data_IF_465966139027
#
_entry.id   IF_465966139027
#
_cell.length_a   1.000
_cell.length_b   1.000
_cell.length_c   1.000
_cell.angle_alpha   90.00
_cell.angle_beta   90.00
_cell.angle_gamma   90.00
#
_symmetry.space_group_name_H-M   'P 1'
#
loop_
_entity.id
_entity.type
_entity.pdbx_description
1 polymer ?
#
# COMPACT_ATOMS: atom_id res chain seq x y z
N UNK A 1 4.69 2.06 -13.37
CA UNK A 1 2.97 2.08 -13.97
C UNK A 1 2.57 3.26 -14.65
N UNK A 2 1.56 2.83 -15.54
CA UNK A 2 1.16 3.85 -16.13
C UNK A 2 0.44 4.99 -15.20
N UNK A 3 0.68 6.50 -14.90
CA UNK A 3 -0.22 7.42 -14.09
C UNK A 3 -1.50 7.50 -14.53
N UNK A 4 -2.32 7.02 -14.03
CA UNK A 4 -3.92 7.64 -14.01
C UNK A 4 -4.18 9.23 -13.89
N UNK A 5 -4.10 9.73 -15.05
CA UNK A 5 -3.62 10.50 -15.15
C UNK A 5 -5.17 11.90 -14.88
N UNK A 6 -6.17 10.90 -15.59
CA UNK A 6 -7.71 11.24 -15.58
C UNK A 6 -8.78 10.23 -16.04
N UNK A 7 -10.12 10.15 -14.84
CA UNK A 7 -11.12 9.58 -15.23
C UNK A 7 -11.16 8.84 -13.97
N UNK A 8 -12.15 8.18 -13.78
CA UNK A 8 -12.54 7.13 -12.63
C UNK A 8 -11.44 5.96 -12.69
N UNK A 9 -11.38 5.26 -11.45
CA UNK A 9 -10.39 4.26 -11.12
C UNK A 9 -11.38 3.51 -10.23
N UNK A 10 -11.39 2.29 -10.27
CA UNK A 10 -12.17 1.12 -9.17
C UNK A 10 -10.62 0.43 -8.87
N UNK A 11 -11.02 0.14 -7.51
CA UNK A 11 -10.05 -1.09 -6.56
C UNK A 11 -10.42 -1.76 -5.96
N UNK A 12 -10.85 -3.10 -6.12
CA UNK A 12 -11.45 -4.32 -5.58
C UNK A 12 -10.35 -5.54 -5.16
N UNK A 13 -11.21 -6.56 -4.99
CA UNK A 13 -10.57 -7.73 -4.32
C UNK A 13 -11.58 -8.60 -4.29
N UNK A 14 -11.77 -9.94 -4.57
CA UNK A 14 -12.62 -10.99 -4.54
C UNK A 14 -12.92 -11.44 -3.44
N UNK A 15 -12.08 -11.38 -2.27
CA UNK A 15 -12.64 -11.95 -0.84
C UNK A 15 -13.55 -10.28 -0.60
N UNK A 16 -14.12 -9.73 -1.09
CA UNK A 16 -14.84 -8.85 -0.20
C UNK A 16 -16.18 -8.89 -1.21
N UNK A 17 -17.10 -9.15 -0.44
CA UNK A 17 -18.48 -9.91 -0.51
C UNK A 17 -19.34 -8.15 -1.18
N UNK A 18 -18.92 -7.45 -0.60
CA UNK A 18 -19.57 -5.87 -1.27
C UNK A 18 -19.07 -5.65 -3.00
N UNK A 19 -17.64 -6.09 -3.12
CA UNK A 19 -16.95 -6.60 -4.56
C UNK A 19 -17.60 -7.02 -5.13
N UNK A 20 -17.62 -8.38 -5.02
CA UNK A 20 -19.14 -9.22 -5.48
C UNK A 20 -20.24 -8.94 -6.02
N UNK A 21 -20.96 -8.12 -5.26
CA UNK A 21 -22.30 -7.97 -5.24
C UNK A 21 -22.02 -6.66 -6.33
N UNK A 22 -20.72 -5.61 -6.58
CA UNK A 22 -20.98 -4.53 -7.30
C UNK A 22 -20.88 -5.50 -8.54
N UNK A 23 -20.04 -6.61 -9.23
CA UNK A 23 -19.40 -6.52 -9.83
C UNK A 23 -20.41 -6.30 -11.24
N UNK A 24 -21.98 -5.70 -11.37
CA UNK A 24 -22.24 -5.96 -12.36
C UNK A 24 -22.31 -4.26 -12.78
N UNK A 25 -22.11 -3.75 -11.65
CA UNK A 25 -21.52 -2.42 -11.96
C UNK A 25 -20.43 -2.14 -12.37
N UNK A 26 -19.35 -2.57 -12.03
CA UNK A 26 -17.94 -2.87 -11.99
C UNK A 26 -17.67 -2.65 -13.82
N UNK A 27 -18.88 -3.92 -14.11
CA UNK A 27 -18.99 -3.89 -15.97
C UNK A 27 -19.26 -3.22 -16.12
N UNK A 28 -20.41 -2.33 -16.18
CA UNK A 28 -21.67 -1.11 -16.63
C UNK A 28 -20.38 -0.21 -16.26
N UNK A 29 -19.29 0.41 -16.00
CA UNK A 29 -18.46 1.19 -15.37
C UNK A 29 -17.38 0.94 -16.20
N UNK A 30 -16.67 -0.29 -16.25
CA UNK A 30 -15.64 -0.53 -17.03
C UNK A 30 -15.96 -0.41 -18.26
N UNK A 31 -17.01 -0.93 -19.16
CA UNK A 31 -17.24 -0.47 -20.42
C UNK A 31 -17.17 1.01 -21.11
N UNK A 32 -17.37 1.96 -20.24
CA UNK A 32 -16.86 3.28 -20.28
C UNK A 32 -15.43 3.63 -20.24
N UNK A 33 -14.42 2.82 -19.88
CA UNK A 33 -13.45 2.93 -20.01
C UNK A 33 -12.84 3.23 -18.38
N UNK A 34 -13.43 3.13 -17.76
CA UNK A 34 -12.83 2.76 -15.59
C UNK A 34 -11.93 1.74 -15.53
N UNK A 35 -10.80 1.59 -15.67
CA UNK A 35 -9.89 0.70 -14.91
C UNK A 35 -10.73 0.10 -13.74
N UNK A 36 -10.52 -1.18 -14.02
CA UNK A 36 -10.70 -1.80 -12.68
C UNK A 36 -9.18 -2.29 -11.84
N UNK A 37 -9.11 -2.52 -11.02
CA UNK A 37 -7.43 -3.26 -10.39
C UNK A 37 -8.32 -3.73 -9.48
N UNK A 38 -7.56 -5.23 -9.32
CA UNK A 38 -7.65 -6.26 -8.30
C UNK A 38 -6.41 -6.74 -7.49
N UNK A 39 -6.77 -6.72 -5.90
CA UNK A 39 -5.60 -6.86 -4.95
C UNK A 39 -5.71 -7.89 -5.31
N UNK A 40 -6.45 -9.22 -5.41
CA UNK A 40 -6.34 -11.16 -5.09
C UNK A 40 -6.49 -11.38 -6.42
N UNK A 41 -7.38 -11.58 -6.95
CA UNK A 41 -7.34 -12.17 -8.19
C UNK A 41 -7.04 -11.56 -9.87
N UNK A 42 -6.43 -11.70 -10.67
CA UNK A 42 -6.44 -10.75 -11.70
C UNK A 42 -7.74 -10.93 -12.49
N UNK A 43 -8.14 -12.30 -12.43
CA UNK A 43 -9.45 -12.58 -13.55
C UNK A 43 -10.83 -12.13 -12.28
N UNK A 44 -10.43 -11.51 -11.48
CA UNK A 44 -11.49 -10.96 -10.56
C UNK A 44 -11.59 -9.58 -10.99
N UNK A 45 -13.52 -8.53 -11.40
CA UNK A 45 -14.66 -9.47 -11.68
C UNK A 45 -14.16 -10.28 -12.57
N UNK A 46 -15.14 -11.06 -12.50
CA UNK A 46 -14.95 -12.04 -14.02
C UNK A 46 -16.02 -11.23 -15.43
N UNK A 47 -16.91 -10.36 -15.14
CA UNK A 47 -17.58 -9.67 -15.70
C UNK A 47 -16.62 -8.83 -16.49
N UNK A 48 -15.58 -8.18 -16.01
CA UNK A 48 -14.72 -7.20 -16.59
C UNK A 48 -13.89 -7.68 -17.23
N UNK A 49 -13.57 -7.60 -18.80
CA UNK A 49 -12.86 -8.00 -19.65
C UNK A 49 -11.45 -7.70 -19.83
N UNK A 50 -10.87 -6.56 -18.97
CA UNK A 50 -9.31 -5.91 -18.77
C UNK A 50 -9.23 -5.59 -17.15
N UNK A 51 -9.16 -6.74 -16.03
CA UNK A 51 -9.25 -6.15 -14.82
C UNK A 51 -7.57 -5.98 -15.33
N UNK A 52 -7.05 -5.38 -14.44
CA UNK A 52 -5.58 -5.10 -13.78
C UNK A 52 -5.21 -5.33 -12.60
N UNK A 53 -4.33 -5.91 -12.83
CA UNK A 53 -3.23 -7.01 -11.76
C UNK A 53 -2.85 -6.36 -10.37
N UNK A 54 -3.10 -6.01 -9.55
CA UNK A 54 -2.72 -5.06 -8.40
C UNK A 54 -2.02 -5.75 -7.30
N UNK A 55 -2.40 -7.35 -7.11
CA UNK A 55 -1.25 -7.99 -6.37
C UNK A 55 -0.47 -7.95 -5.45
N UNK A 56 -0.06 -6.81 -6.07
CA UNK A 56 2.05 -6.12 -5.83
C UNK A 56 1.36 -5.23 -4.95
N UNK A 57 0.59 -4.84 -4.89
CA UNK A 57 -0.72 -3.60 -4.12
C UNK A 57 0.06 -2.19 -4.53
N UNK A 58 0.88 -1.98 -5.58
CA UNK A 58 1.52 -1.03 -5.81
C UNK A 58 0.72 0.12 -6.22
N UNK A 59 -0.36 -0.32 -6.94
CA UNK A 59 -1.86 0.43 -7.18
C UNK A 59 -2.78 1.03 -6.22
N UNK A 60 -2.78 0.01 -4.95
CA UNK A 60 -3.62 0.16 -4.56
C UNK A 60 -2.82 0.96 -2.90
N UNK A 61 -1.50 0.94 -3.24
CA UNK A 61 -0.43 2.34 -2.47
C UNK A 61 -0.76 3.33 -2.65
N UNK A 62 -0.35 3.68 -3.87
CA UNK A 62 0.15 5.11 -4.60
C UNK A 62 -1.31 5.92 -4.32
N UNK A 63 -2.67 5.27 -4.48
CA UNK A 63 -3.94 5.38 -4.58
C UNK A 63 -4.51 5.89 -2.89
N UNK A 64 -3.42 5.30 -1.82
CA UNK A 64 -4.23 5.25 -0.66
C UNK A 64 -5.24 4.56 0.12
N UNK A 65 -5.37 3.76 -0.71
CA UNK A 65 -6.86 2.82 -0.74
C UNK A 65 -6.86 2.01 0.73
N UNK A 66 -7.50 2.10 1.47
CA UNK A 66 -7.91 1.69 2.98
C UNK A 66 -9.06 0.76 3.12
N UNK A 67 -9.87 0.81 2.00
CA UNK A 67 -10.98 0.07 1.78
C UNK A 67 -11.35 -0.14 0.53
N UNK A 68 -11.99 -1.57 0.64
CA UNK A 68 -12.49 -1.89 -1.19
C UNK A 68 -13.88 -2.67 -0.67
N UNK A 69 -15.04 -2.29 -2.17
CA UNK A 69 -14.38 -1.54 -2.85
C UNK A 69 -14.33 -0.10 -2.89
N UNK A 70 -13.41 0.45 -3.44
CA UNK A 70 -13.30 2.06 -3.65
C UNK A 70 -13.13 2.82 -5.50
N UNK A 71 -14.07 3.38 -5.58
CA UNK A 71 -13.62 4.24 -6.51
C UNK A 71 -13.08 5.55 -6.32
N UNK A 72 -11.91 6.31 -7.13
CA UNK A 72 -11.50 7.33 -7.02
C UNK A 72 -11.10 7.86 -8.17
N UNK A 73 -11.83 8.98 -8.34
CA UNK A 73 -11.47 10.28 -9.53
C UNK A 73 -10.44 10.77 -9.75
N UNK A 74 -10.08 10.98 -10.68
CA UNK A 74 -8.68 11.62 -11.07
C UNK A 74 -8.81 12.97 -11.95
N UNK A 75 -7.94 13.82 -12.10
CA UNK A 75 -7.82 15.08 -12.60
C UNK A 75 -6.46 15.18 -12.74
N UNK A 76 -5.79 15.59 -14.27
CA UNK A 76 -4.23 15.39 -13.80
C UNK A 76 -3.53 14.98 -13.17
N UNK A 77 -3.94 13.92 -12.84
CA UNK A 77 -3.17 12.91 -12.10
C UNK A 77 -3.01 13.16 -10.21
N UNK A 78 -3.76 14.64 -10.08
CA UNK A 78 -4.46 14.22 -8.52
C UNK A 78 -6.01 13.77 -8.37
N UNK A 79 -5.81 13.57 -7.15
CA UNK A 79 -7.61 12.99 -6.69
C UNK A 79 -8.06 14.06 -6.52
N UNK A 80 -9.03 14.04 -6.81
CA UNK A 80 -10.78 15.29 -6.98
C UNK A 80 -11.55 14.28 -6.24
N UNK A 81 -11.89 13.28 -5.64
CA UNK A 81 -12.47 12.47 -4.93
C UNK A 81 -12.85 11.02 -4.95
N UNK A 82 -13.42 10.53 -3.83
CA UNK A 82 -13.48 9.13 -4.19
C UNK A 82 -14.78 8.55 -3.37
N UNK A 83 -15.48 7.55 -3.40
CA UNK A 83 -16.40 6.51 -3.43
C UNK A 83 -16.27 5.56 -2.13
N UNK A 84 -16.48 5.14 -1.28
CA UNK A 84 -16.13 4.11 0.01
C UNK A 84 -17.18 3.25 0.17
N UNK A 85 -16.70 1.88 -0.72
CA UNK A 85 -17.79 0.59 -0.37
C UNK A 85 -18.68 1.07 -1.56
N UNK A 86 -20.21 0.53 -0.52
CA UNK A 86 -21.35 0.74 -1.67
C UNK A 86 -22.24 1.51 -0.63
N UNK A 87 -22.23 2.92 -1.28
CA UNK A 87 -23.56 3.75 -1.03
C UNK A 87 -24.43 4.37 -2.89
N UNK A 88 -25.29 3.55 -3.02
CA UNK A 88 -25.95 3.85 -4.04
C UNK A 88 -25.94 5.09 -4.65
N UNK A 89 -26.92 6.29 -3.61
CA UNK A 89 -26.60 7.47 -3.58
C UNK A 89 -25.06 7.93 -3.93
N UNK A 90 -24.79 7.89 -3.08
CA UNK A 90 -23.26 8.72 -3.45
C UNK A 90 -22.40 8.40 -4.56
N UNK A 91 -22.74 7.17 -5.13
CA UNK A 91 -22.20 6.41 -6.41
C UNK A 91 -22.80 7.10 -7.18
N UNK A 92 -24.10 7.14 -7.80
CA UNK A 92 -24.89 8.03 -8.61
C UNK A 92 -24.61 9.14 -8.64
N UNK A 93 -24.40 10.15 -7.66
CA UNK A 93 -23.73 11.15 -7.37
C UNK A 93 -22.39 11.23 -8.02
N UNK A 94 -21.50 10.46 -7.65
CA UNK A 94 -20.17 10.04 -7.90
C UNK A 94 -19.91 10.53 -9.58
N UNK A 95 -21.05 9.46 -10.25
CA UNK A 95 -20.91 8.71 -11.24
C UNK A 95 -21.41 9.63 -12.54
N UNK A 96 -22.20 10.04 -11.90
CA UNK A 96 -23.45 11.04 -13.22
C UNK A 96 -24.59 10.15 -13.26
N UNK A 97 -25.08 9.13 -12.96
CA UNK A 97 -25.76 7.84 -13.69
C UNK A 97 -27.03 7.52 -12.71
N UNK A 98 -28.02 7.90 -13.11
CA UNK A 98 -29.34 8.12 -12.28
C UNK A 98 -29.40 6.49 -12.11
N UNK A 99 -29.65 5.51 -13.12
CA UNK A 99 -30.06 4.28 -12.20
C UNK A 99 -29.15 3.30 -12.12
N UNK A 100 -27.96 4.01 -11.60
CA UNK A 100 -27.10 2.56 -11.20
C UNK A 100 -27.55 2.04 -10.15
N UNK A 101 -27.53 0.91 -10.27
CA UNK A 101 -27.47 -0.47 -9.14
C UNK A 101 -29.05 -0.61 -8.55
N UNK A 102 -29.97 -0.17 -9.36
CA UNK A 102 -31.94 -0.07 -9.25
C UNK A 102 -31.81 -1.27 -8.31
N UNK A 103 -31.30 -2.38 -8.78
CA UNK A 103 -31.70 -4.18 -7.84
C UNK A 103 -31.13 -4.22 -7.09
N UNK A 104 -29.73 -3.71 -6.55
CA UNK A 104 -29.21 -3.48 -5.40
C UNK A 104 -29.44 -3.31 -4.10
N UNK A 105 -29.02 -3.72 -2.88
CA UNK A 105 -29.27 -2.35 -1.97
C UNK A 105 -28.82 -1.55 -1.96
N UNK A 106 -29.67 -0.66 -1.44
CA UNK A 106 -29.13 0.76 -1.06
C UNK A 106 -27.38 1.29 -0.10
N UNK A 107 -27.04 0.25 0.23
CA UNK A 107 -25.92 0.40 1.28
C UNK A 107 -25.33 -1.33 1.38
N UNK A 108 -24.08 -0.98 0.82
CA UNK A 108 -23.30 -2.48 2.03
C UNK A 108 -21.76 -1.39 2.67
N UNK A 109 -21.22 -2.26 3.73
CA UNK A 109 -19.86 -1.36 4.01
C UNK A 109 -19.28 -2.25 3.28
N UNK A 110 -17.91 -1.68 3.21
CA UNK A 110 -16.56 -2.26 2.38
C UNK A 110 -15.78 -3.01 3.15
N UNK A 111 -15.01 -4.03 3.06
CA UNK A 111 -14.00 -4.31 3.41
C UNK A 111 -12.12 -3.82 3.62
N UNK A 112 -11.46 -4.04 4.37
CA UNK A 112 -10.17 -3.57 4.72
C UNK A 112 -9.33 -4.47 3.55
N UNK A 113 -8.44 -3.12 3.03
CA UNK A 113 -7.83 -3.14 1.88
C UNK A 113 -6.68 -3.76 1.69
N UNK A 114 -6.51 -4.87 1.18
CA UNK A 114 -4.59 -5.77 1.44
C UNK A 114 -3.72 -4.80 1.56
N UNK A 115 -3.81 -3.53 1.18
CA UNK A 115 -2.68 -2.80 1.21
C UNK A 115 -2.21 -2.37 2.94
N UNK A 116 -3.46 -2.18 3.99
CA UNK A 116 -3.18 -1.51 5.09
C UNK A 116 -4.01 -2.84 5.85
N UNK A 117 -3.09 -3.62 5.67
CA UNK A 117 -2.97 -4.84 6.31
C UNK A 117 -1.72 -5.02 7.18
N UNK A 118 -1.66 -5.45 8.70
CA UNK A 118 -0.58 -5.48 9.56
C UNK A 118 0.62 -6.02 9.00
N UNK A 119 2.00 -5.47 8.36
CA UNK A 119 2.56 -5.73 7.90
C UNK A 119 3.36 -5.42 6.96
N UNK A 120 2.08 -5.45 5.69
CA UNK A 120 2.01 -5.31 4.44
C UNK A 120 2.06 -3.38 4.36
N UNK A 121 1.26 -2.70 5.06
CA UNK A 121 1.30 -1.19 4.92
C UNK A 121 3.05 -0.74 5.42
N UNK A 122 3.95 -1.48 5.63
CA UNK A 122 5.12 -1.18 5.69
C UNK A 122 6.18 -1.61 4.94
N UNK A 123 5.87 -2.95 4.71
CA UNK A 123 6.42 -3.41 3.46
C UNK A 123 6.03 -2.43 2.02
N UNK A 124 5.19 -2.37 1.79
CA UNK A 124 4.69 -1.52 0.65
C UNK A 124 5.74 -0.02 0.89
N UNK A 125 5.48 0.53 1.89
CA UNK A 125 6.38 2.29 2.26
C UNK A 125 7.50 1.87 1.85
N UNK A 126 8.67 0.73 2.32
CA UNK A 126 9.54 0.57 1.86
C UNK A 126 9.85 -0.29 0.27
N UNK A 127 8.75 -1.06 -0.12
CA UNK A 127 8.98 -0.85 -1.61
C UNK A 127 8.80 0.50 -2.47
N UNK A 128 7.47 1.32 -2.14
CA UNK A 128 6.77 2.08 -3.23
C UNK A 128 6.51 3.33 -2.65
N UNK A 129 7.16 3.67 -1.27
CA UNK A 129 7.39 4.80 -0.67
C UNK A 129 8.62 5.69 -0.67
N UNK A 130 8.24 7.18 -0.53
CA UNK A 130 9.69 7.39 -0.61
C UNK A 130 10.70 7.85 1.15
N UNK A 131 10.44 6.60 1.19
CA UNK A 131 11.37 6.67 2.37
C UNK A 131 13.50 6.12 2.11
N UNK A 132 14.01 6.75 2.15
CA UNK A 132 15.36 6.69 1.73
C UNK A 132 16.34 6.14 2.63
N UNK A 133 16.16 4.68 2.69
CA UNK A 133 17.27 4.26 3.53
C UNK A 133 18.56 3.83 3.08
N UNK A 134 19.17 5.12 3.19
CA UNK A 134 20.56 5.21 2.55
C UNK A 134 21.41 4.05 3.25
N UNK A 135 21.78 3.88 4.44
CA UNK A 135 22.78 2.76 4.70
C UNK A 135 23.05 1.33 4.04
N UNK A 136 24.05 1.09 3.83
CA UNK A 136 24.55 0.17 3.65
C UNK A 136 23.94 -1.32 3.61
N UNK A 137 23.05 -1.88 2.83
CA UNK A 137 22.23 -2.75 2.81
C UNK A 137 23.10 -4.04 2.82
N UNK A 138 22.76 -4.72 3.80
CA UNK A 138 24.18 -6.26 4.29
C UNK A 138 22.82 -7.63 3.75
N UNK A 139 23.51 -8.37 2.90
CA UNK A 139 22.44 -9.71 2.29
C UNK A 139 23.02 -10.70 3.23
N UNK A 140 22.15 -11.44 3.86
CA UNK A 140 22.63 -12.53 4.48
C UNK A 140 21.95 -13.97 3.79
N UNK A 141 22.74 -14.81 3.53
CA UNK A 141 22.86 -15.84 2.81
C UNK A 141 21.09 -16.46 3.38
N UNK A 142 20.16 -16.80 2.68
CA UNK A 142 18.66 -17.34 2.73
C UNK A 142 18.91 -18.60 3.98
N UNK A 143 19.89 -19.27 3.80
CA UNK A 143 20.32 -20.00 4.83
C UNK A 143 20.93 -19.76 5.94
N UNK A 144 21.36 -18.51 6.08
CA UNK A 144 22.27 -18.14 7.14
C UNK A 144 21.30 -17.67 8.18
N UNK A 145 21.88 -17.86 9.80
CA UNK A 145 20.27 -16.97 10.63
C UNK A 145 21.01 -15.75 10.30
N UNK A 146 20.23 -14.50 10.59
CA UNK A 146 20.55 -13.20 10.79
C UNK A 146 20.96 -12.94 12.56
N UNK A 147 20.19 -13.34 13.34
CA UNK A 147 20.83 -13.16 14.83
C UNK A 147 22.10 -13.65 14.67
N UNK A 148 22.67 -15.22 14.31
CA UNK A 148 24.15 -15.64 14.15
C UNK A 148 25.02 -14.60 13.51
N UNK A 149 24.25 -14.12 11.92
CA UNK A 149 25.12 -13.44 11.62
C UNK A 149 25.36 -12.04 11.91
N UNK A 150 24.85 -11.47 13.14
CA UNK A 150 25.08 -10.48 13.41
C UNK A 150 26.00 -10.85 14.81
N UNK A 151 26.39 -11.43 15.48
CA UNK A 151 26.91 -12.21 16.32
C UNK A 151 28.26 -12.54 16.04
N UNK A 152 28.26 -13.42 14.62
CA UNK A 152 29.54 -13.63 14.11
C UNK A 152 30.70 -12.33 13.31
N UNK A 153 29.67 -10.96 12.98
CA UNK A 153 30.20 -9.61 13.28
C UNK A 153 30.28 -8.95 13.52
N UNK A 154 30.48 -9.56 15.28
CA UNK A 154 30.65 -9.05 16.47
C UNK A 154 29.94 -7.60 16.40
N UNK A 155 28.42 -7.58 15.76
CA UNK A 155 27.60 -6.81 16.25
C UNK A 155 26.55 -6.80 17.26
N UNK A 156 26.71 -7.52 18.03
CA UNK A 156 26.07 -8.12 19.36
C UNK A 156 27.05 -8.35 20.82
N UNK A 157 26.35 -7.53 22.03
CA UNK A 157 27.60 -7.84 23.08
C UNK A 157 27.55 -8.82 23.24
N UNK A 158 27.16 -10.17 22.96
CA UNK A 158 26.98 -11.54 23.19
C UNK A 158 25.66 -12.24 23.39
N UNK A 159 24.54 -10.77 23.23
CA UNK A 159 23.19 -11.31 23.65
C UNK A 159 22.87 -11.73 22.51
N UNK A 160 21.49 -12.23 21.92
CA UNK A 160 20.70 -12.14 20.81
C UNK A 160 20.22 -10.79 20.22
N UNK A 161 20.46 -10.41 19.15
CA UNK A 161 19.90 -8.79 18.56
C UNK A 161 18.83 -9.28 17.54
N UNK A 162 17.96 -8.11 17.42
CA UNK A 162 17.00 -7.85 16.32
C UNK A 162 17.23 -7.36 15.36
N UNK A 163 18.00 -7.87 14.07
CA UNK A 163 18.45 -7.41 13.10
C UNK A 163 17.58 -6.11 12.44
N UNK A 164 18.34 -5.32 11.69
CA UNK A 164 17.62 -3.86 11.70
C UNK A 164 16.92 -3.83 10.17
N UNK A 165 15.76 -4.99 10.16
CA UNK A 165 15.86 -4.94 8.38
C UNK A 165 14.77 -3.91 8.06
N UNK A 166 14.75 -3.27 6.84
CA UNK A 166 13.90 -2.33 6.32
C UNK A 166 12.52 -1.94 6.88
N UNK A 167 12.11 -3.01 6.92
CA UNK A 167 10.12 -3.11 7.52
C UNK A 167 10.32 -2.01 9.28
N UNK A 168 11.84 -2.51 10.11
CA UNK A 168 11.56 -2.35 11.68
C UNK A 168 12.32 -1.27 11.58
N UNK A 169 13.29 -0.55 10.36
CA UNK A 169 13.67 0.98 10.60
C UNK A 169 12.80 1.75 10.38
N UNK A 170 11.84 1.42 9.17
CA UNK A 170 10.60 2.19 8.50
C UNK A 170 9.73 2.47 9.78
N UNK A 171 9.44 1.71 10.36
CA UNK A 171 8.33 1.70 11.63
C UNK A 171 8.85 2.78 12.66
N UNK A 172 10.41 2.31 13.03
CA UNK A 172 11.11 3.49 14.26
C UNK A 172 10.96 4.57 13.89
N UNK A 173 11.37 4.89 12.66
CA UNK A 173 11.57 6.35 12.08
C UNK A 173 9.94 6.93 12.24
N UNK A 174 9.05 6.38 12.05
CA UNK A 174 7.57 6.86 12.13
C UNK A 174 7.42 7.32 13.98
N UNK A 175 7.99 6.97 14.42
CA UNK A 175 8.10 7.49 15.90
C UNK A 175 8.71 8.92 15.74
N UNK A 176 8.93 9.56 15.05
CA UNK A 176 9.49 11.08 15.23
C UNK A 176 9.21 11.51 13.74
N UNK A 177 9.30 13.09 14.04
CA UNK A 177 9.15 13.87 12.97
C UNK A 177 10.73 14.15 12.52
N UNK A 178 11.60 13.80 13.51
CA UNK A 178 12.64 14.35 12.82
C UNK A 178 13.34 13.68 11.17
N UNK A 179 14.11 14.34 10.19
CA UNK A 179 14.51 13.91 9.47
C UNK A 179 15.81 12.61 9.26
N UNK A 180 15.51 11.46 8.47
CA UNK A 180 16.15 10.38 8.68
C UNK A 180 17.97 10.68 8.88
N UNK A 181 18.19 11.79 7.77
CA UNK A 181 19.36 11.90 7.08
C UNK A 181 20.21 13.15 8.27
N UNK A 182 19.07 13.63 9.37
CA UNK A 182 19.67 14.54 10.20
C UNK A 182 20.57 14.20 11.63
N UNK A 183 21.70 14.69 11.59
CA UNK A 183 22.59 14.02 12.24
C UNK A 183 22.63 14.39 13.61
N UNK A 184 22.39 13.29 14.88
CA UNK A 184 21.78 13.37 15.91
C UNK A 184 23.44 14.04 16.81
N UNK A 185 24.75 13.69 16.49
CA UNK A 185 26.05 13.89 17.10
C UNK A 185 27.36 12.64 16.52
N UNK A 186 28.79 13.21 16.51
CA UNK A 186 29.38 12.14 16.53
C UNK A 186 29.42 11.20 17.47
N UNK A 187 29.38 10.12 17.11
CA UNK A 187 29.49 8.82 18.48
C UNK A 187 31.10 8.07 18.53
N UNK A 188 31.97 8.16 19.11
CA UNK A 188 33.15 7.24 19.47
C UNK A 188 32.16 5.89 19.24
N UNK A 189 33.35 4.85 19.07
CA UNK A 189 34.55 4.94 18.76
C UNK A 189 35.14 5.52 17.49
N UNK A 190 34.45 5.64 16.45
CA UNK A 190 34.82 5.51 14.81
C UNK A 190 34.65 7.30 14.74
N UNK A 191 34.05 7.83 16.12
CA UNK A 191 33.40 9.54 15.68
C UNK A 191 32.81 9.76 13.75
N UNK A 192 32.22 8.78 13.43
CA UNK A 192 31.53 9.12 12.96
C UNK A 192 30.16 9.63 12.71
N UNK A 193 29.48 10.17 12.10
CA UNK A 193 28.09 11.23 12.17
C UNK A 193 26.96 9.89 12.21
N UNK A 194 26.57 9.97 13.21
CA UNK A 194 25.28 9.52 13.98
C UNK A 194 23.88 10.00 13.31
N UNK A 195 23.36 9.37 12.45
CA UNK A 195 21.71 10.29 11.72
C UNK A 195 20.56 9.50 12.89
N UNK A 196 19.21 10.47 12.08
CA UNK A 196 18.49 9.44 13.01
C UNK A 196 18.19 8.46 12.63
N UNK A 197 18.25 7.73 11.03
CA UNK A 197 18.30 7.11 10.60
C UNK A 197 19.27 5.25 10.66
N UNK A 198 20.32 6.10 11.49
CA UNK A 198 21.59 5.26 12.10
C UNK A 198 21.19 4.70 13.60
N UNK A 199 20.46 5.44 14.28
CA UNK A 199 19.63 5.55 15.25
C UNK A 199 19.28 4.36 15.26
N UNK A 200 18.12 4.61 14.76
CA UNK A 200 16.73 3.61 13.74
C UNK A 200 16.96 2.48 13.59
N UNK A 201 18.95 2.18 13.31
CA UNK A 201 18.66 0.79 12.92
C UNK A 201 19.85 0.10 14.14
N UNK A 202 20.06 1.20 15.11
CA UNK A 202 20.96 0.34 16.19
C UNK A 202 20.03 0.01 17.05
#
# INVERSE_FOLDING_TARGET
MSKIENGLVAVVKQDCETCVLIEPILAQLAADGMPVYSQDNPDFPGSVANVRDDRELETSFNLDIETVPTVVRMENGVETGRVVGWVRDEWRDFTGIDDLGEDLPTFRPGCGSKSVEPGIAEELAVRFGDLPIVARRIEVAHLEDEIEACFEREWSDGLPVVPPTPTRVYRMLQGTKRSPDEVIGIIPPDLAPCTVEKVAMN
#
